data_IF_135768169130
#
_entry.id   IF_135768169130
#
_cell.length_a   1.000
_cell.length_b   1.000
_cell.length_c   1.000
_cell.angle_alpha   90.00
_cell.angle_beta   90.00
_cell.angle_gamma   90.00
#
_symmetry.space_group_name_H-M   'P 1'
#
loop_
_entity.id
_entity.type
_entity.pdbx_description
1 polymer ?
#
# COMPACT_ATOMS: atom_id res chain seq x y z
N UNK A 1 31.16 -28.45 18.68
CA UNK A 1 29.74 -27.75 18.88
C UNK A 1 29.94 -26.36 19.96
N UNK A 2 30.36 -25.43 19.89
CA UNK A 2 30.60 -24.12 20.22
C UNK A 2 28.57 -23.93 21.53
N UNK A 3 28.89 -24.47 22.93
CA UNK A 3 27.74 -24.16 23.92
C UNK A 3 27.10 -22.73 23.66
N UNK A 4 26.69 -22.16 22.63
CA UNK A 4 25.55 -20.95 22.91
C UNK A 4 25.37 -20.31 24.57
N UNK A 5 26.06 -19.54 25.32
CA UNK A 5 25.44 -19.47 26.48
C UNK A 5 23.96 -18.44 26.76
N UNK A 6 23.20 -18.89 27.42
CA UNK A 6 21.82 -18.19 27.22
C UNK A 6 21.45 -16.79 27.41
N UNK A 7 22.61 -16.48 27.65
CA UNK A 7 23.07 -14.76 27.80
C UNK A 7 23.03 -14.13 26.61
N UNK A 8 24.03 -14.56 25.91
CA UNK A 8 24.10 -13.85 24.50
C UNK A 8 22.75 -14.29 23.38
N UNK A 9 22.17 -15.64 23.60
CA UNK A 9 20.94 -15.81 22.83
C UNK A 9 19.48 -14.45 23.25
N UNK A 10 19.58 -14.36 24.77
CA UNK A 10 18.27 -13.60 25.28
C UNK A 10 19.32 -11.82 24.69
N UNK A 11 20.20 -11.82 25.23
CA UNK A 11 20.87 -10.30 24.13
C UNK A 11 20.26 -9.67 22.85
N UNK A 12 20.98 -11.26 21.94
CA UNK A 12 20.66 -11.17 20.39
C UNK A 12 19.11 -10.80 20.28
N UNK A 13 18.39 -12.01 20.76
CA UNK A 13 16.91 -11.44 20.55
C UNK A 13 16.01 -9.99 21.28
N UNK A 14 16.65 -9.41 22.17
CA UNK A 14 16.16 -8.06 22.66
C UNK A 14 16.35 -7.49 21.69
N UNK A 15 17.91 -6.97 20.97
CA UNK A 15 18.37 -6.35 20.08
C UNK A 15 17.39 -6.37 18.80
N UNK A 16 17.19 -7.31 18.08
CA UNK A 16 16.06 -7.63 17.24
C UNK A 16 14.97 -7.42 17.56
N UNK A 17 14.63 -7.34 18.91
CA UNK A 17 13.10 -7.38 19.17
C UNK A 17 12.94 -5.19 19.00
N UNK A 18 14.36 -4.45 19.73
CA UNK A 18 14.11 -3.14 19.69
C UNK A 18 14.33 -2.92 18.50
N UNK A 19 15.61 -3.32 17.73
CA UNK A 19 15.17 -2.89 16.52
C UNK A 19 13.65 -2.86 15.39
N UNK A 20 12.67 -3.99 15.37
CA UNK A 20 11.98 -4.54 14.79
C UNK A 20 10.74 -2.94 15.21
N UNK A 21 10.84 -2.72 16.83
CA UNK A 21 9.78 -1.81 17.49
C UNK A 21 10.39 -0.26 16.77
N UNK A 22 11.73 0.09 16.33
CA UNK A 22 12.34 1.16 15.73
C UNK A 22 11.41 1.12 14.63
N UNK A 23 11.98 0.59 13.58
CA UNK A 23 11.35 0.63 12.56
C UNK A 23 9.88 0.51 12.69
N UNK A 24 8.86 0.00 13.09
CA UNK A 24 7.19 -0.11 13.37
C UNK A 24 7.14 1.40 13.74
N UNK A 25 7.97 2.20 14.66
CA UNK A 25 7.66 3.22 15.18
C UNK A 25 8.22 4.65 14.16
N UNK A 26 9.13 4.20 13.43
CA UNK A 26 9.12 4.97 11.91
C UNK A 26 8.37 4.66 11.03
N UNK A 27 7.25 4.07 10.86
CA UNK A 27 6.47 3.19 10.15
C UNK A 27 4.94 4.06 10.13
N UNK A 28 4.42 4.30 11.37
CA UNK A 28 3.36 4.98 12.29
C UNK A 28 3.09 5.98 11.08
N UNK A 29 4.40 7.63 11.28
CA UNK A 29 4.02 8.69 10.53
C UNK A 29 3.88 8.75 9.21
N UNK A 30 5.53 7.56 8.65
CA UNK A 30 4.52 7.52 7.31
C UNK A 30 3.42 7.21 6.72
N UNK A 31 2.85 6.12 7.33
CA UNK A 31 1.48 5.54 7.29
C UNK A 31 0.17 7.15 7.35
N UNK A 32 0.60 7.60 8.63
CA UNK A 32 -0.59 8.63 8.84
C UNK A 32 -0.66 9.44 7.48
N UNK A 33 0.67 10.11 7.34
CA UNK A 33 0.96 11.37 6.32
C UNK A 33 0.03 10.32 4.89
N UNK A 34 0.79 9.37 4.62
CA UNK A 34 0.10 8.59 3.29
C UNK A 34 -1.31 8.98 3.31
N UNK A 35 -2.07 8.37 4.44
CA UNK A 35 -3.47 7.94 4.36
C UNK A 35 -4.08 9.19 4.11
N UNK A 36 -3.51 10.38 4.49
CA UNK A 36 -4.10 12.45 4.50
C UNK A 36 -4.10 12.17 3.48
N UNK A 37 -2.59 12.01 2.83
CA UNK A 37 -2.79 12.45 1.05
C UNK A 37 -3.79 11.78 0.41
N UNK A 38 -3.79 10.51 0.57
CA UNK A 38 -4.75 9.49 -0.15
C UNK A 38 -5.85 9.93 -0.17
N UNK A 39 -6.59 10.56 1.01
CA UNK A 39 -7.82 10.98 1.42
C UNK A 39 -7.90 12.50 0.75
N UNK A 40 -6.81 13.13 0.72
CA UNK A 40 -6.97 14.82 -0.03
C UNK A 40 -6.89 14.55 -1.24
N UNK A 41 -6.48 13.59 -1.89
CA UNK A 41 -6.12 13.24 -3.37
C UNK A 41 -7.67 12.64 -4.06
N UNK A 42 -8.26 11.63 -3.63
CA UNK A 42 -9.84 11.63 -3.65
C UNK A 42 -10.66 12.62 -3.58
N UNK A 43 -10.90 13.31 -2.40
CA UNK A 43 -11.35 14.47 -2.66
C UNK A 43 -11.53 15.47 -3.37
N UNK A 44 -9.79 15.49 -4.24
CA UNK A 44 -9.82 16.27 -5.40
C UNK A 44 -10.04 15.62 -6.73
N UNK A 45 -10.23 14.89 -7.02
CA UNK A 45 -10.83 14.18 -7.66
C UNK A 45 -12.07 14.08 -8.10
N UNK A 46 -12.74 13.77 -6.98
CA UNK A 46 -14.46 14.11 -6.86
C UNK A 46 -14.94 15.46 -7.17
N UNK A 47 -13.83 16.22 -7.14
CA UNK A 47 -13.98 17.62 -7.25
C UNK A 47 -13.58 18.46 -8.34
N UNK A 48 -12.89 17.51 -8.87
CA UNK A 48 -12.38 18.24 -10.33
C UNK A 48 -13.23 17.51 -11.57
N UNK A 49 -13.37 18.62 -12.48
CA UNK A 49 -14.03 17.67 -13.79
C UNK A 49 -13.40 17.97 -14.85
N UNK A 50 -11.58 17.99 -14.70
CA UNK A 50 -10.92 18.75 -15.75
C UNK A 50 -10.71 16.80 -16.32
N UNK A 51 -10.60 16.08 -15.64
CA UNK A 51 -10.62 14.62 -16.26
C UNK A 51 -11.23 13.89 -16.53
N UNK A 52 -10.90 12.82 -17.54
CA UNK A 52 -12.04 11.86 -18.36
C UNK A 52 -12.32 11.07 -17.26
N UNK A 53 -14.37 11.01 -17.16
CA UNK A 53 -14.33 10.42 -15.94
C UNK A 53 -14.12 8.59 -15.97
N UNK A 54 -13.77 8.26 -17.10
CA UNK A 54 -13.08 6.80 -16.71
C UNK A 54 -11.76 6.99 -16.06
N UNK A 55 -10.90 8.06 -16.67
CA UNK A 55 -9.56 7.77 -15.92
C UNK A 55 -9.69 8.04 -14.08
N UNK A 56 -10.98 9.08 -14.07
CA UNK A 56 -11.05 9.47 -12.42
C UNK A 56 -11.39 8.06 -11.78
N UNK A 57 -12.13 7.72 -12.24
CA UNK A 57 -12.41 6.04 -11.52
C UNK A 57 -11.62 5.15 -11.72
N UNK A 58 -10.27 5.45 -12.66
CA UNK A 58 -9.41 4.22 -12.72
C UNK A 58 -8.51 5.04 -11.22
N UNK A 59 -8.15 6.51 -11.06
CA UNK A 59 -7.33 7.10 -10.12
C UNK A 59 -8.52 6.69 -8.79
N UNK A 60 -9.27 6.90 -8.64
CA UNK A 60 -10.32 6.64 -7.42
C UNK A 60 -10.09 5.11 -7.28
N UNK A 61 -10.01 4.08 -7.94
CA UNK A 61 -9.77 2.77 -7.78
C UNK A 61 -8.26 2.45 -7.15
N UNK A 62 -7.02 3.05 -7.91
CA UNK A 62 -6.19 2.82 -7.35
C UNK A 62 -5.99 3.79 -5.79
N UNK A 63 -6.11 4.80 -5.27
CA UNK A 63 -6.47 5.05 -4.48
C UNK A 63 -7.14 4.47 -3.01
N UNK A 64 -7.91 4.14 -3.52
CA UNK A 64 -9.27 2.76 -2.88
C UNK A 64 -8.05 1.45 -2.46
N UNK A 65 -7.45 1.25 -3.69
CA UNK A 65 -6.50 -0.19 -3.22
C UNK A 65 -5.31 0.08 -2.21
N UNK A 66 -4.65 1.67 -2.45
CA UNK A 66 -4.06 1.86 -1.63
C UNK A 66 -4.29 1.82 0.03
N UNK A 67 -5.35 2.31 0.01
CA UNK A 67 -6.05 2.72 1.70
C UNK A 67 -6.36 1.26 2.00
N UNK A 68 -6.54 0.28 1.18
CA UNK A 68 -6.89 -0.98 1.55
C UNK A 68 -5.97 -1.78 2.26
N UNK A 69 -5.02 -1.84 1.53
CA UNK A 69 -3.28 -2.56 1.71
C UNK A 69 -3.18 -1.83 2.95
N UNK A 70 -2.95 -0.23 3.33
CA UNK A 70 -2.21 0.58 4.64
C UNK A 70 -3.12 0.18 5.69
N UNK A 71 -4.76 0.07 5.15
CA UNK A 71 -5.95 -0.52 6.47
C UNK A 71 -5.06 -2.36 7.03
N UNK A 72 -4.97 -2.84 5.97
CA UNK A 72 -4.18 -3.97 6.61
C UNK A 72 -2.80 -4.11 7.15
N UNK A 73 -2.17 -3.19 6.91
CA UNK A 73 -0.55 -2.91 7.77
C UNK A 73 -0.82 -2.51 8.98
N UNK A 74 -2.31 -1.73 9.09
CA UNK A 74 -2.33 -0.94 11.07
C UNK A 74 -2.25 -2.12 11.08
N UNK A 75 -3.71 -2.72 10.75
CA UNK A 75 -4.06 -4.29 11.56
C UNK A 75 -2.93 -4.97 12.15
N UNK A 76 -1.71 -5.20 11.03
CA UNK A 76 -0.83 -6.10 10.86
C UNK A 76 0.26 -5.46 12.46
N UNK A 77 0.56 -4.12 12.46
CA UNK A 77 1.11 -3.24 13.23
C UNK A 77 0.96 -3.34 14.84
N UNK A 78 -0.51 -3.43 15.09
CA UNK A 78 -1.48 -3.56 16.06
C UNK A 78 -0.96 -5.34 16.83
N UNK A 79 -1.44 -6.46 15.83
CA UNK A 79 -1.83 -7.40 16.50
C UNK A 79 -0.34 -8.45 16.37
N UNK A 80 0.72 -7.50 16.18
CA UNK A 80 1.95 -8.38 16.08
C UNK A 80 2.78 -8.43 17.31
N UNK A 81 2.55 -9.63 18.18
CA UNK A 81 3.25 -9.67 19.62
C UNK A 81 4.57 -9.59 19.13
N UNK A 82 5.60 -9.14 18.11
CA UNK A 82 6.40 -9.34 17.56
C UNK A 82 7.20 -11.09 17.22
N UNK A 83 6.08 -11.20 16.74
CA UNK A 83 6.20 -12.85 15.81
C UNK A 83 6.45 -12.32 14.68
N UNK A 84 7.49 -12.98 13.60
CA UNK A 84 7.57 -12.49 12.13
C UNK A 84 6.71 -13.28 11.21
N UNK A 85 5.97 -14.05 12.06
CA UNK A 85 4.49 -14.84 11.36
C UNK A 85 3.26 -14.37 10.92
N UNK A 86 3.41 -13.38 9.45
CA UNK A 86 2.67 -13.24 9.04
C UNK A 86 0.86 -14.20 8.98
N UNK A 87 -0.27 -13.58 9.79
CA UNK A 87 -0.98 -14.57 9.33
C UNK A 87 -1.41 -14.38 7.62
N UNK A 88 -1.65 -16.00 7.31
CA UNK A 88 -2.14 -16.19 5.60
C UNK A 88 -2.80 -15.40 4.97
N UNK A 89 -3.89 -15.15 5.75
CA UNK A 89 -4.41 -13.62 4.97
C UNK A 89 -4.05 -12.22 4.70
N UNK A 90 -3.23 -12.09 5.51
CA UNK A 90 -2.31 -11.17 5.74
C UNK A 90 -1.92 -10.94 4.57
N UNK A 91 -0.88 -12.03 4.13
CA UNK A 91 0.16 -12.27 3.21
C UNK A 91 -0.49 -12.21 1.79
N UNK A 92 -1.81 -13.01 2.19
CA UNK A 92 -2.43 -13.11 0.70
C UNK A 92 -3.02 -11.82 0.25
N UNK A 93 -3.66 -11.27 1.36
CA UNK A 93 -4.44 -9.83 0.67
C UNK A 93 -3.27 -8.74 0.23
N UNK A 94 -1.61 -8.33 0.94
CA UNK A 94 -0.76 -8.06 0.58
C UNK A 94 -0.27 -8.18 -0.83
N UNK A 95 -0.06 -9.52 -1.30
CA UNK A 95 0.16 -9.82 -2.59
C UNK A 95 -1.01 -9.54 -3.65
N UNK A 96 -2.17 -10.01 -3.31
CA UNK A 96 -3.58 -9.46 -4.24
C UNK A 96 -3.52 -8.03 -4.48
N UNK A 97 -3.42 -7.32 -3.50
CA UNK A 97 -3.44 -6.02 -3.83
C UNK A 97 -2.20 -5.28 -4.39
N UNK A 98 -0.97 -5.80 -4.30
CA UNK A 98 0.14 -5.35 -5.20
C UNK A 98 0.07 -5.84 -6.73
N UNK A 99 -0.44 -6.59 -7.34
CA UNK A 99 -1.08 -7.34 -7.84
C UNK A 99 -2.00 -6.58 -8.87
N UNK A 100 -2.94 -6.06 -7.94
CA UNK A 100 -4.40 -5.10 -8.65
C UNK A 100 -3.59 -3.75 -8.57
N UNK A 101 -3.05 -3.67 -7.91
CA UNK A 101 -2.29 -2.10 -8.30
C UNK A 101 -1.29 -2.13 -9.50
N UNK A 102 -0.63 -2.54 -9.89
CA UNK A 102 0.24 -3.47 -11.02
C UNK A 102 -0.85 -3.36 -12.11
N UNK A 103 -2.14 -4.16 -12.43
CA UNK A 103 -3.03 -4.40 -13.16
C UNK A 103 -3.64 -2.74 -13.38
N UNK A 104 -3.80 -1.98 -12.36
CA UNK A 104 -4.80 -0.64 -12.27
C UNK A 104 -3.32 0.16 -13.14
N UNK A 105 -2.68 0.23 -12.48
CA UNK A 105 -1.70 1.17 -13.84
C UNK A 105 -1.55 0.84 -14.99
N UNK A 106 -1.30 -0.34 -15.14
CA UNK A 106 -1.41 -0.79 -16.78
C UNK A 106 -2.76 -0.56 -17.65
N UNK A 107 -4.20 -0.70 -16.76
CA UNK A 107 -5.29 -0.32 -17.56
C UNK A 107 -4.71 1.43 -17.96
N UNK A 108 -4.64 2.24 -17.12
CA UNK A 108 -4.35 3.96 -17.00
C UNK A 108 -3.52 3.89 -18.25
N UNK A 109 -2.17 2.85 -18.41
CA UNK A 109 -1.61 3.30 -19.45
C UNK A 109 -1.81 2.81 -20.98
N UNK A 110 -2.51 2.46 -20.77
CA UNK A 110 -3.86 1.54 -21.68
C UNK A 110 -4.38 2.51 -22.37
N UNK A 111 -5.29 2.91 -21.61
CA UNK A 111 -6.20 3.87 -21.68
C UNK A 111 -5.61 5.01 -22.35
N UNK A 112 -4.71 5.82 -21.49
CA UNK A 112 -3.51 6.57 -22.31
C UNK A 112 -3.30 6.86 -23.46
N UNK A 113 -2.70 5.24 -23.77
CA UNK A 113 -2.34 5.52 -25.16
C UNK A 113 -3.28 5.27 -26.23
N UNK A 114 -4.61 4.63 -25.72
CA UNK A 114 -5.50 4.51 -26.43
C UNK A 114 -6.24 5.74 -27.24
N UNK A 115 -6.32 6.63 -26.05
CA UNK A 115 -6.70 8.31 -25.88
C UNK A 115 -5.25 8.87 -27.40
N UNK A 116 -4.78 8.76 -27.06
CA UNK A 116 -3.32 9.42 -27.75
C UNK A 116 -3.72 8.79 -29.51
N UNK A 117 -4.36 7.66 -29.53
CA UNK A 117 -4.23 7.13 -30.69
C UNK A 117 -5.23 7.46 -31.46
N UNK A 118 -6.40 7.51 -30.74
CA UNK A 118 -8.01 8.00 -31.29
C UNK A 118 -8.34 9.38 -30.79
N UNK A 119 -7.07 10.24 -30.52
CA UNK A 119 -7.69 11.74 -30.13
C UNK A 119 -9.35 12.05 -30.77
N UNK A 120 -8.90 11.96 -32.19
CA UNK A 120 -10.97 12.43 -33.04
C UNK A 120 -12.10 12.06 -32.41
N UNK A 121 -11.98 10.66 -32.07
CA UNK A 121 -13.06 9.80 -31.40
C UNK A 121 -13.16 9.81 -30.33
N UNK A 122 -12.36 10.29 -29.41
CA UNK A 122 -12.03 9.66 -28.19
C UNK A 122 -12.87 10.58 -27.37
N UNK A 123 -13.08 12.08 -27.71
CA UNK A 123 -14.14 12.96 -26.64
C UNK A 123 -15.70 12.60 -27.30
N UNK A 124 -15.84 12.04 -27.96
CA UNK A 124 -17.26 11.86 -28.60
C UNK A 124 -17.98 10.78 -27.77
N UNK A 125 -17.46 10.37 -26.56
CA UNK A 125 -18.18 9.08 -25.60
C UNK A 125 -18.37 9.67 -24.85
#
# INVERSE_FOLDING_TARGET
LRVMDYSHWHFNVSCCRDTIVGMRIAEVPCMAAASILTVVFILAQIRTKVLHSNLRALFIATALTDLCIMYIRVYDLLHTDGLIIDHPLVLVTKYTGWVFDCLLLLIILIERNYALKHNETYDEV
#
